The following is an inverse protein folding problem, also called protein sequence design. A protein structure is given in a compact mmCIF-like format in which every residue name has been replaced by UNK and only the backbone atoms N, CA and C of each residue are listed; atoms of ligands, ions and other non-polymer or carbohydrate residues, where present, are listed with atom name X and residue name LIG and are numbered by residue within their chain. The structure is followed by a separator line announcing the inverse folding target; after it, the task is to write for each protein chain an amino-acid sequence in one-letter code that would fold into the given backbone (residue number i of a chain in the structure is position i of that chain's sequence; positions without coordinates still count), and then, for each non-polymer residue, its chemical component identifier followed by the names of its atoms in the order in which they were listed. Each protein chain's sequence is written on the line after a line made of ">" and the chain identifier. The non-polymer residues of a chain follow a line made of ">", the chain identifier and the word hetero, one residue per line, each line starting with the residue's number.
data_IF_002419250257
#
_entry.id   IF_002419250257
#
_cell.length_a   1.000
_cell.length_b   1.000
_cell.length_c   1.000
_cell.angle_alpha   90.00
_cell.angle_beta   90.00
_cell.angle_gamma   90.00
#
_symmetry.space_group_name_H-M   'P 1'
#
loop_
_entity.id
_entity.type
_entity.pdbx_description
1 polymer ?
#
# COMPACT_ATOMS: atom_id res chain seq x y z
N UNK A 1 14.79 4.55 -3.90
CA UNK A 1 14.30 3.12 -3.91
C UNK A 1 13.41 3.28 -5.53
N UNK A 2 13.91 2.87 -6.52
CA UNK A 2 12.91 2.64 -7.62
C UNK A 2 12.04 1.95 -7.01
N UNK A 3 10.22 2.37 -7.28
CA UNK A 3 9.42 1.15 -6.50
C UNK A 3 9.26 0.25 -7.73
N UNK A 4 9.74 1.11 -9.26
CA UNK A 4 9.01 -0.17 -10.36
C UNK A 4 9.57 -1.22 -10.67
N UNK A 5 11.08 -1.22 -10.40
CA UNK A 5 11.78 -2.49 -10.43
C UNK A 5 11.67 -3.17 -9.32
N UNK A 6 10.77 -2.86 -8.41
CA UNK A 6 10.75 -3.66 -7.18
C UNK A 6 9.59 -4.41 -7.19
N UNK A 7 8.51 -3.96 -8.25
CA UNK A 7 7.31 -4.43 -8.43
C UNK A 7 7.26 -5.74 -8.15
N UNK A 8 6.59 -6.76 -7.99
CA UNK A 8 6.54 -8.84 -7.64
C UNK A 8 7.33 -8.79 -6.79
N UNK A 9 8.39 -8.48 -5.88
CA UNK A 9 9.56 -8.80 -5.10
C UNK A 9 8.65 -8.24 -3.19
N UNK A 10 9.80 -8.98 -3.02
CA UNK A 10 9.14 -9.17 -1.52
C UNK A 10 9.98 -7.92 -0.62
N UNK A 11 9.12 -6.81 0.02
CA UNK A 11 9.65 -6.07 0.70
C UNK A 11 9.21 -5.69 1.60
N UNK A 12 9.90 -5.25 2.99
CA UNK A 12 9.45 -5.06 4.16
C UNK A 12 9.42 -3.38 4.27
N UNK A 13 8.55 -2.70 4.45
CA UNK A 13 7.94 -1.56 5.52
C UNK A 13 7.62 -1.36 6.67
N UNK A 14 8.21 -0.09 6.68
CA UNK A 14 7.49 0.36 8.47
C UNK A 14 6.69 1.33 8.11
N UNK A 15 6.13 1.71 9.02
CA UNK A 15 4.81 2.72 9.43
C UNK A 15 3.88 2.45 10.48
N UNK A 16 2.65 3.40 10.09
CA UNK A 16 1.53 2.83 11.09
C UNK A 16 -0.24 2.51 10.30
N UNK A 17 -1.01 2.16 10.49
CA UNK A 17 -2.32 2.35 10.26
C UNK A 17 -2.83 3.43 10.31
N UNK A 18 -3.26 4.30 9.35
CA UNK A 18 -3.87 5.49 8.72
C UNK A 18 -5.12 5.66 9.89
N UNK A 19 -5.40 6.67 10.66
CA UNK A 19 -6.85 7.20 10.91
C UNK A 19 -7.19 8.17 10.06
N UNK A 20 -6.44 8.54 9.01
CA UNK A 20 -7.32 9.59 7.92
C UNK A 20 -6.82 9.17 6.14
N UNK A 21 -7.69 8.44 5.61
CA UNK A 21 -7.50 8.11 4.30
C UNK A 21 -7.39 8.97 3.27
N UNK A 22 -6.27 9.14 2.40
CA UNK A 22 -5.84 9.91 1.10
C UNK A 22 -6.32 9.42 0.24
N UNK A 23 -6.55 10.00 -0.87
CA UNK A 23 -7.30 9.31 -2.18
C UNK A 23 -5.93 8.46 -2.83
N UNK A 24 -6.50 7.35 -3.06
CA UNK A 24 -6.14 6.06 -3.70
C UNK A 24 -6.46 5.42 -5.13
N UNK A 25 -5.71 5.03 -5.50
CA UNK A 25 -6.30 3.88 -6.81
C UNK A 25 -6.41 2.18 -5.66
N UNK A 26 -8.24 1.90 -5.59
CA UNK A 26 -7.87 0.65 -5.16
C UNK A 26 -7.83 -0.66 -6.17
N UNK A 27 -6.81 -1.22 -5.46
CA UNK A 27 -6.56 -2.94 -6.48
C UNK A 27 -7.69 -3.99 -5.48
N UNK A 28 -7.44 -4.88 -5.97
CA UNK A 28 -8.68 -6.04 -5.79
C UNK A 28 -7.01 -6.96 -6.00
N UNK A 29 -7.11 -8.29 -5.10
CA UNK A 29 -5.84 -9.25 -4.92
C UNK A 29 -6.57 -10.34 -4.16
N UNK A 30 -6.09 -11.69 -5.12
CA UNK A 30 -7.16 -13.12 -4.60
C UNK A 30 -6.24 -13.39 -3.50
N UNK A 31 -7.51 -13.49 -2.36
CA UNK A 31 -6.62 -14.12 -0.84
C UNK A 31 -6.09 -12.98 0.45
N UNK A 32 -6.64 -11.49 -0.45
CA UNK A 32 -6.51 -10.08 0.27
C UNK A 32 -7.79 -9.62 0.24
N UNK A 33 -8.57 -10.16 1.00
CA UNK A 33 -10.07 -9.66 1.39
C UNK A 33 -10.22 -8.08 2.57
N UNK A 34 -9.00 -8.34 2.77
CA UNK A 34 -8.86 -6.70 3.61
C UNK A 34 -8.18 -5.90 3.13
N UNK A 35 -8.24 -4.14 3.18
CA UNK A 35 -7.17 -3.35 2.68
C UNK A 35 -7.57 -2.24 3.80
N UNK A 36 -5.98 -1.74 4.20
CA UNK A 36 -6.24 -0.27 5.09
C UNK A 36 -5.52 0.68 4.24
N UNK A 37 -4.91 1.70 5.03
CA UNK A 37 -4.02 2.74 4.59
C UNK A 37 -3.01 2.79 5.68
N UNK A 38 -1.85 3.11 5.30
CA UNK A 38 -0.97 2.56 5.79
C UNK A 38 0.21 4.28 5.53
N UNK A 39 0.64 5.15 6.89
CA UNK A 39 1.60 6.10 7.26
C UNK A 39 2.79 5.41 7.30
N UNK A 40 3.62 5.67 5.64
CA UNK A 40 5.01 5.34 6.13
C UNK A 40 5.84 6.65 7.16
N UNK A 41 7.32 5.97 7.13
CA UNK A 41 7.95 7.26 7.81
C UNK A 41 8.27 8.65 7.31
N UNK A 42 8.26 8.82 5.94
CA UNK A 42 8.63 9.73 5.63
C UNK A 42 7.15 10.59 5.28
N UNK A 43 5.99 10.50 5.99
CA UNK A 43 4.63 10.86 5.50
C UNK A 43 3.81 10.72 4.28
N UNK A 44 4.70 9.62 3.78
CA UNK A 44 3.60 9.61 2.59
C UNK A 44 2.75 8.46 2.76
N UNK A 45 1.75 8.12 2.41
CA UNK A 45 0.37 6.95 2.56
C UNK A 45 0.79 6.08 1.02
N UNK A 46 0.11 4.73 1.98
CA UNK A 46 -0.13 3.66 0.60
C UNK A 46 -1.30 3.02 0.83
N UNK A 47 -1.70 2.30 0.03
CA UNK A 47 -2.82 1.20 0.52
C UNK A 47 -1.86 -0.44 0.62
N UNK A 48 -2.55 -0.78 2.05
CA UNK A 48 -1.77 -2.11 2.07
C UNK A 48 -2.78 -3.45 1.59
N UNK A 49 -2.77 -4.44 1.54
CA UNK A 49 -4.30 -5.85 1.10
C UNK A 49 -3.72 -6.51 2.52
N UNK A 50 -4.70 -7.27 3.21
CA UNK A 50 -4.10 -8.06 3.84
C UNK A 50 -5.49 -9.32 3.96
N UNK A 51 -5.04 -10.51 4.59
CA UNK A 51 -5.60 -11.72 4.92
C UNK A 51 -6.49 -11.49 5.93
N UNK A 52 -5.70 -11.30 7.01
CA UNK A 52 -6.17 -10.52 8.37
C UNK A 52 -6.33 -9.56 8.88
N UNK A 53 -7.38 -8.83 9.94
CA UNK A 53 -6.80 -7.76 10.28
C UNK A 53 -5.39 -7.28 11.35
N UNK A 54 -5.13 -6.09 10.88
CA UNK A 54 -4.30 -5.69 12.02
C UNK A 54 -4.63 -5.02 13.05
N UNK A 55 -4.59 -5.74 14.56
CA UNK A 55 -4.95 -4.85 15.80
C UNK A 55 -4.07 -4.25 16.41
N UNK A 56 -2.66 -3.74 16.23
CA UNK A 56 -1.69 -2.89 16.31
C UNK A 56 -1.83 -1.33 15.93
N UNK A 57 -1.89 -0.53 16.24
CA UNK A 57 -1.88 0.89 16.11
C UNK A 57 -0.86 1.96 16.20
N UNK A 58 0.26 1.53 16.95
CA UNK A 58 1.80 1.75 16.87
C UNK A 58 2.68 1.33 15.52
N UNK A 59 3.51 1.93 15.23
CA UNK A 59 4.88 1.66 14.70
C UNK A 59 4.97 0.01 14.33
N UNK A 60 4.79 -0.84 13.01
CA UNK A 60 4.70 -1.97 12.59
C UNK A 60 5.76 -2.04 11.45
N UNK A 61 6.27 -2.94 11.43
CA UNK A 61 6.61 -3.16 10.30
C UNK A 61 6.28 -4.39 9.50
N UNK A 62 5.86 -4.39 8.41
CA UNK A 62 4.92 -5.15 7.06
C UNK A 62 5.32 -5.78 6.54
N UNK A 63 5.82 -7.14 6.14
CA UNK A 63 7.00 -8.16 5.02
C UNK A 63 5.69 -8.12 3.87
N UNK A 64 5.87 -8.15 2.66
CA UNK A 64 5.14 -8.56 1.23
C UNK A 64 5.56 -8.20 0.70
N UNK A 65 4.57 -8.69 -0.72
CA UNK A 65 4.70 -8.40 -2.18
C UNK A 65 4.33 -7.22 -2.69
N UNK A 66 5.32 -6.13 -2.79
CA UNK A 66 4.83 -4.97 -3.46
C UNK A 66 4.36 -5.28 -4.86
N UNK A 67 3.43 -4.38 -5.17
CA UNK A 67 2.21 -4.77 -6.37
C UNK A 67 2.12 -3.53 -6.90
N UNK A 68 1.84 -3.04 -8.59
CA UNK A 68 1.29 -1.97 -9.09
C UNK A 68 -0.18 -2.03 -9.19
N UNK A 69 -0.82 -0.83 -8.64
CA UNK A 69 -2.16 -0.89 -9.74
C UNK A 69 -2.57 0.89 -10.39
N UNK A 70 -3.00 -0.03 -11.17
CA UNK A 70 -2.98 1.26 -12.72
C UNK A 70 -4.55 1.27 -12.07
N UNK A 71 -4.54 3.02 -12.54
CA UNK A 71 -6.06 3.71 -13.08
C UNK A 71 -5.76 4.60 -13.86
N UNK A 72 -7.31 4.80 -14.15
CA UNK A 72 -7.64 6.24 -15.06
C UNK A 72 -7.08 7.47 -14.41
N UNK A 73 -6.82 8.49 -14.86
CA UNK A 73 -5.95 10.04 -14.63
C UNK A 73 -7.47 10.47 -14.03
N UNK A 74 -7.40 10.75 -13.03
CA UNK A 74 -8.50 11.39 -11.97
C UNK A 74 -8.07 13.20 -12.03
N UNK A 75 -7.59 13.70 -12.90
CA UNK A 75 -7.28 14.84 -13.54
C UNK A 75 -8.40 15.08 -14.60
N UNK A 76 -8.97 16.63 -14.43
CA UNK A 76 -10.12 16.94 -15.08
C UNK A 76 -9.59 17.31 -16.20
N UNK A 77 -10.25 16.93 -17.76
CA UNK A 77 -9.55 16.89 -19.07
C UNK A 77 -8.16 16.15 -19.65
N UNK A 78 -7.90 15.86 -18.25
CA UNK A 78 -6.89 14.26 -18.99
C UNK A 78 -7.62 13.40 -19.77
N UNK A 79 -6.87 13.22 -20.92
CA UNK A 79 -7.35 11.49 -21.69
C UNK A 79 -7.32 10.72 -20.66
N UNK A 80 -8.47 9.71 -20.62
CA UNK A 80 -8.47 8.74 -20.22
C UNK A 80 -7.77 7.36 -20.22
N UNK A 81 -6.65 7.95 -21.13
CA UNK A 81 -5.78 7.07 -21.50
C UNK A 81 -4.44 6.89 -20.77
N UNK A 82 -4.36 8.22 -20.48
CA UNK A 82 -3.17 8.29 -19.71
C UNK A 82 -2.99 7.55 -18.09
N UNK A 83 -2.12 6.10 -18.06
CA UNK A 83 -2.17 5.42 -17.26
C UNK A 83 -1.65 5.71 -15.94
N UNK A 84 -2.25 6.04 -14.67
CA UNK A 84 -1.57 6.93 -13.00
C UNK A 84 -1.43 4.98 -12.86
N UNK A 85 -0.06 5.25 -12.44
CA UNK A 85 0.52 4.11 -11.16
C UNK A 85 0.73 4.33 -10.03
N UNK A 86 0.16 3.68 -9.27
CA UNK A 86 0.48 3.55 -7.75
C UNK A 86 0.81 2.29 -7.01
N UNK A 87 2.25 2.39 -6.02
CA UNK A 87 2.28 0.75 -5.27
C UNK A 87 2.42 0.83 -4.13
N UNK A 88 1.60 -0.49 -4.13
CA UNK A 88 1.06 -1.18 -3.01
C UNK A 88 1.62 -2.79 -2.12
N UNK A 89 1.39 -2.57 -1.39
CA UNK A 89 1.72 -4.43 -0.66
C UNK A 89 0.49 -5.12 -0.40
N UNK A 90 1.05 -6.57 -1.06
CA UNK A 90 0.09 -7.59 -0.25
C UNK A 90 0.79 -7.99 0.60
N UNK A 91 0.56 -7.95 2.20
CA UNK A 91 0.75 -8.37 3.22
C UNK A 91 0.90 -9.68 3.64
N UNK A 92 1.90 -10.29 3.81
CA UNK A 92 2.56 -11.74 4.39
C UNK A 92 2.14 -11.83 5.75
N UNK A 93 2.97 -10.91 6.11
CA UNK A 93 3.43 -10.63 7.50
C UNK A 93 3.44 -9.38 8.22
N UNK A 94 3.78 -9.69 9.77
CA UNK A 94 3.48 -7.88 10.45
C UNK A 94 3.88 -8.63 11.31
N UNK A 95 5.23 -7.33 12.02
CA UNK A 95 5.47 -7.06 13.52
C UNK A 95 5.57 -5.87 14.04
N UNK A 96 5.15 -5.95 15.33
CA UNK A 96 5.62 -4.53 16.29
C UNK A 96 6.65 -3.77 15.91
N UNK A 97 6.98 -2.68 16.15
CA UNK A 97 8.32 -2.11 16.20
C UNK A 97 8.44 -2.30 17.66
N UNK A 98 9.78 -2.74 18.34
CA UNK A 98 9.42 -2.45 19.82
C UNK A 98 10.17 -0.72 19.73
N UNK A 99 10.13 0.11 20.50
CA UNK A 99 10.02 1.16 21.25
C UNK A 99 11.69 1.26 22.02
#
# INVERSE_FOLDING_TARGET
>A
MDLKSQVGKQVTIKGKISNVPWQHIIGSFQGYGLQEYFDLEDKSQIVIYLKAAIPERGMISVTGKLVEVKGGSKRPGAAKSEPFSEYHVTVDSWKPVDA
#
